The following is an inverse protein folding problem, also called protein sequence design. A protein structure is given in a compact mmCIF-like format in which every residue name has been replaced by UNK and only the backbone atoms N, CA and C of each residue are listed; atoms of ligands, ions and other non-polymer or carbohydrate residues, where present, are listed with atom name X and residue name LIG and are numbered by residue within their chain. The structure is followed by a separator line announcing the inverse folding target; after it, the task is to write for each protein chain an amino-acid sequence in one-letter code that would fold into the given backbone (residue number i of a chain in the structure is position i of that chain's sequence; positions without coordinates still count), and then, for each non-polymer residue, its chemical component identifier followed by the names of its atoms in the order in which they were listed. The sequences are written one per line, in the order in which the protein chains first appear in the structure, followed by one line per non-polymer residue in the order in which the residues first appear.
data_IF_936234623910
#
_entry.id   IF_936234623910
#
_cell.length_a   1.000
_cell.length_b   1.000
_cell.length_c   1.000
_cell.angle_alpha   90.00
_cell.angle_beta   90.00
_cell.angle_gamma   90.00
#
_symmetry.space_group_name_H-M   'P 1'
#
loop_
_entity.id
_entity.type
_entity.pdbx_description
1 polymer ?
#
# COMPACT_ATOMS: atom_id res chain seq x y z
N UNK A 1 10.53 9.42 -34.28
CA UNK A 1 10.26 8.55 -33.05
C UNK A 1 10.84 9.07 -31.92
N UNK A 2 11.61 9.94 -32.05
CA UNK A 2 12.54 10.54 -30.74
C UNK A 2 11.39 11.52 -30.33
N UNK A 3 10.36 12.40 -30.79
CA UNK A 3 9.07 12.97 -29.90
C UNK A 3 8.11 12.26 -29.35
N UNK A 4 7.99 11.16 -29.25
CA UNK A 4 7.06 10.52 -28.76
C UNK A 4 8.17 9.97 -27.13
N UNK A 5 8.95 9.84 -26.96
CA UNK A 5 9.15 8.73 -26.00
C UNK A 5 9.14 10.17 -24.34
N UNK A 6 9.50 11.36 -24.88
CA UNK A 6 9.13 12.22 -23.98
C UNK A 6 7.82 12.28 -22.97
N UNK A 7 6.97 12.13 -24.03
CA UNK A 7 5.27 12.19 -24.24
C UNK A 7 4.81 11.05 -23.63
N UNK A 8 5.24 9.52 -23.70
CA UNK A 8 4.90 9.05 -22.90
C UNK A 8 5.55 8.29 -21.62
N UNK A 9 6.89 9.10 -21.54
CA UNK A 9 7.35 9.14 -20.11
C UNK A 9 6.28 10.26 -18.89
N UNK A 10 6.28 11.62 -19.73
CA UNK A 10 4.93 12.62 -18.93
C UNK A 10 4.06 11.86 -18.59
N UNK A 11 3.13 10.70 -19.28
CA UNK A 11 2.05 10.15 -19.21
C UNK A 11 2.29 9.55 -18.10
N UNK A 12 3.13 8.06 -18.53
CA UNK A 12 3.28 7.40 -17.29
C UNK A 12 3.74 8.24 -15.78
N UNK A 13 4.34 9.23 -15.85
CA UNK A 13 4.65 9.95 -14.44
C UNK A 13 3.04 10.88 -14.27
N UNK A 14 2.55 11.31 -14.67
CA UNK A 14 1.49 11.72 -14.79
C UNK A 14 0.45 10.68 -14.47
N UNK A 15 0.10 9.74 -14.95
CA UNK A 15 -0.90 8.72 -14.49
C UNK A 15 -0.22 7.96 -13.07
N UNK A 16 0.99 7.53 -12.95
CA UNK A 16 1.70 7.38 -11.45
C UNK A 16 1.15 8.01 -10.09
N UNK A 17 1.58 9.92 -10.70
CA UNK A 17 1.50 11.13 -9.80
C UNK A 17 -0.10 10.72 -9.02
N UNK A 18 -0.91 10.83 -10.26
CA UNK A 18 -2.35 10.72 -10.08
C UNK A 18 -3.12 9.61 -8.83
N UNK A 19 -2.39 8.57 -9.14
CA UNK A 19 -2.40 7.44 -8.07
C UNK A 19 -2.02 7.57 -6.87
N UNK A 20 -1.02 7.76 -7.05
CA UNK A 20 -0.44 8.08 -6.14
C UNK A 20 -1.16 9.23 -5.05
N UNK A 21 -1.59 10.39 -5.43
CA UNK A 21 -2.21 10.98 -4.89
C UNK A 21 -3.52 10.66 -4.33
N UNK A 22 -4.43 10.24 -5.11
CA UNK A 22 -5.64 9.48 -4.93
C UNK A 22 -5.52 8.43 -3.97
N UNK A 23 -4.23 7.30 -3.70
CA UNK A 23 -4.16 6.54 -2.38
C UNK A 23 -3.81 7.31 -1.27
N UNK A 24 -3.53 8.47 -1.22
CA UNK A 24 -2.61 8.88 0.11
C UNK A 24 -4.12 9.05 1.11
N UNK A 25 -5.25 9.75 1.19
CA UNK A 25 -6.29 9.87 2.21
C UNK A 25 -6.87 8.37 2.35
N UNK A 26 -7.06 7.82 1.12
CA UNK A 26 -7.97 6.27 1.82
C UNK A 26 -6.55 5.81 2.49
N UNK A 27 -5.57 5.86 2.28
CA UNK A 27 -4.84 5.00 2.62
C UNK A 27 -4.44 5.43 4.45
N UNK A 28 -4.41 6.47 4.80
CA UNK A 28 -4.90 6.83 6.17
C UNK A 28 -6.02 6.73 6.80
N UNK A 29 -6.77 6.78 6.13
CA UNK A 29 -8.51 6.10 6.70
C UNK A 29 -8.49 4.69 6.89
N UNK A 30 -7.57 3.83 6.27
CA UNK A 30 -7.80 2.67 6.52
C UNK A 30 -6.55 2.17 7.66
N UNK A 31 -5.42 3.22 8.15
CA UNK A 31 -4.47 3.16 8.67
C UNK A 31 -5.30 3.36 10.50
N UNK A 32 -6.17 4.54 10.20
CA UNK A 32 -7.22 4.65 11.32
C UNK A 32 -8.12 3.55 11.77
N UNK A 33 -8.51 2.78 10.56
CA UNK A 33 -9.14 1.48 10.84
C UNK A 33 -8.55 0.27 11.86
N UNK A 34 -7.42 0.47 11.70
CA UNK A 34 -6.17 -1.02 12.27
C UNK A 34 -6.07 -0.11 13.61
N UNK A 35 -6.02 1.12 13.80
CA UNK A 35 -5.78 2.11 15.13
C UNK A 35 -6.79 2.61 15.82
N UNK A 36 -8.25 2.26 15.81
CA UNK A 36 -9.67 3.42 16.07
C UNK A 36 -9.26 4.13 17.71
N UNK A 37 -8.39 3.70 18.16
CA UNK A 37 -7.94 4.44 19.87
C UNK A 37 -7.16 5.69 19.27
N UNK A 38 -6.21 5.79 18.53
CA UNK A 38 -5.79 6.62 17.96
C UNK A 38 -5.91 8.07 17.50
N UNK A 39 -5.76 8.83 17.47
CA UNK A 39 -6.20 10.35 16.44
C UNK A 39 -5.98 9.80 15.27
N UNK A 40 -7.58 9.88 14.27
CA UNK A 40 -7.30 9.33 12.90
C UNK A 40 -6.26 10.58 11.85
N UNK A 41 -5.87 9.48 10.88
CA UNK A 41 -5.30 10.15 9.44
C UNK A 41 -5.77 10.75 8.50
N UNK A 42 -6.94 11.69 9.02
CA UNK A 42 -7.92 12.24 7.54
C UNK A 42 -7.11 13.05 7.25
N UNK A 43 -6.52 13.76 7.02
CA UNK A 43 -5.19 14.50 6.51
C UNK A 43 -4.67 13.74 4.91
N UNK A 44 -5.14 14.30 3.50
CA UNK A 44 -4.09 14.15 2.57
C UNK A 44 -2.41 14.89 3.02
N UNK A 45 -2.48 15.28 3.57
CA UNK A 45 -0.98 15.12 4.19
C UNK A 45 -0.05 14.17 4.76
N UNK A 46 0.97 13.80 4.43
CA UNK A 46 1.70 12.55 4.56
C UNK A 46 2.50 12.92 6.25
N UNK A 47 2.65 14.11 6.31
CA UNK A 47 3.70 14.51 7.68
C UNK A 47 3.52 14.06 8.76
N UNK A 48 2.12 13.44 8.86
CA UNK A 48 2.01 12.50 10.33
C UNK A 48 1.83 11.00 10.05
N UNK A 49 2.18 10.41 9.25
CA UNK A 49 2.80 9.16 8.72
C UNK A 49 4.13 8.56 8.80
N UNK A 50 4.51 8.03 8.02
CA UNK A 50 5.76 7.20 8.42
C UNK A 50 6.32 6.38 9.35
N UNK A 51 7.47 6.00 9.77
CA UNK A 51 7.90 5.46 11.14
C UNK A 51 7.64 6.07 12.20
N UNK A 52 7.51 7.39 12.39
CA UNK A 52 7.41 8.19 13.71
C UNK A 52 5.98 7.96 14.62
N UNK A 53 4.90 7.56 13.66
CA UNK A 53 3.79 7.27 13.43
C UNK A 53 3.61 5.91 14.04
N UNK A 54 3.04 5.82 14.85
CA UNK A 54 3.17 4.04 15.64
C UNK A 54 2.37 3.20 14.73
N UNK A 55 1.41 3.27 14.24
CA UNK A 55 1.26 2.12 12.97
C UNK A 55 1.72 1.90 11.73
N UNK A 56 1.54 3.19 11.24
CA UNK A 56 2.23 3.35 10.14
C UNK A 56 3.62 3.04 10.04
N UNK A 57 4.21 3.14 11.34
CA UNK A 57 6.15 2.86 11.66
C UNK A 57 5.75 1.06 11.89
N UNK A 58 4.81 0.36 12.28
CA UNK A 58 4.61 -0.55 12.20
C UNK A 58 4.54 -1.35 11.33
N UNK A 59 3.93 -0.95 10.12
CA UNK A 59 3.15 -1.55 8.75
C UNK A 59 4.20 -1.28 8.19
N UNK A 60 4.75 -0.18 8.12
CA UNK A 60 6.57 0.21 7.39
C UNK A 60 7.23 -0.79 7.87
N UNK A 61 7.52 -1.42 8.95
CA UNK A 61 8.77 -2.44 9.60
C UNK A 61 8.63 -3.61 8.86
N UNK A 62 10.17 -3.87 8.55
CA UNK A 62 10.42 -5.45 8.24
C UNK A 62 10.00 -6.15 9.03
N UNK A 63 9.30 -7.71 8.97
CA UNK A 63 8.49 -8.55 9.71
C UNK A 63 9.88 -9.20 10.52
N UNK A 64 10.84 -8.85 9.94
CA UNK A 64 12.02 -9.34 10.58
C UNK A 64 12.55 -9.08 11.70
N UNK A 65 12.05 -7.76 12.12
CA UNK A 65 12.47 -6.66 13.22
C UNK A 65 11.06 -6.82 14.44
N UNK A 66 11.28 -7.05 15.60
CA UNK A 66 10.25 -6.83 16.80
C UNK A 66 9.29 -5.77 16.85
N UNK A 67 8.82 -5.10 16.17
CA UNK A 67 8.53 -3.76 16.37
C UNK A 67 7.55 -3.60 17.59
N UNK A 68 7.31 -4.26 18.36
CA UNK A 68 6.95 -4.07 20.00
C UNK A 68 8.03 -3.81 21.01
N UNK A 69 9.30 -4.24 20.41
CA UNK A 69 10.29 -4.00 21.39
C UNK A 69 10.53 -2.86 21.20
N UNK A 70 10.78 -2.12 22.32
CA UNK A 70 10.94 -0.16 22.31
C UNK A 70 12.56 0.16 21.45
N UNK A 71 13.56 -0.61 22.13
CA UNK A 71 15.02 -0.67 21.75
C UNK A 71 14.48 -0.71 20.01
N UNK A 72 14.15 -1.88 19.31
CA UNK A 72 14.21 -2.36 18.05
C UNK A 72 13.42 -0.93 17.32
N UNK A 73 12.29 -0.66 17.89
CA UNK A 73 11.37 1.04 17.37
C UNK A 73 12.44 1.72 17.33
N UNK A 74 12.97 2.05 18.31
CA UNK A 74 14.04 3.57 18.51
C UNK A 74 14.92 3.07 17.33
N UNK A 75 15.68 1.82 16.63
CA UNK A 75 17.04 1.90 15.89
C UNK A 75 16.41 2.00 14.54
N UNK A 76 14.91 1.95 14.30
CA UNK A 76 14.09 1.55 13.13
C UNK A 76 13.94 3.21 12.59
N UNK A 77 13.06 3.75 14.02
CA UNK A 77 13.13 5.19 13.50
C UNK A 77 13.98 5.98 13.65
N UNK A 78 14.94 5.89 14.19
CA UNK A 78 16.65 6.37 14.08
C UNK A 78 17.75 6.13 12.63
N UNK A 79 16.89 5.07 11.57
CA UNK A 79 17.57 5.14 10.78
C UNK A 79 18.56 4.17 11.09
N UNK A 80 18.87 3.37 11.76
CA UNK A 80 19.94 2.98 12.07
C UNK A 80 20.34 1.42 11.38
N UNK A 81 21.56 1.18 11.28
CA UNK A 81 22.20 0.06 9.83
C UNK A 81 21.62 -1.24 10.45
N UNK A 82 21.33 -1.90 9.45
CA UNK A 82 20.58 -3.01 9.95
C UNK A 82 19.44 -3.13 10.09
N UNK A 83 18.24 -2.05 10.42
CA UNK A 83 17.12 -1.65 10.68
C UNK A 83 16.37 -0.86 9.29
N UNK A 84 16.70 -0.47 8.35
CA UNK A 84 16.08 0.04 7.23
C UNK A 84 14.96 -0.69 6.89
N UNK A 85 14.41 0.14 5.94
CA UNK A 85 12.93 -0.45 5.27
C UNK A 85 13.64 -1.27 4.27
N UNK A 86 13.06 -2.78 4.26
CA UNK A 86 13.00 -3.82 3.77
C UNK A 86 12.03 -3.73 3.00
N UNK A 87 12.05 -5.08 1.94
CA UNK A 87 10.71 -5.68 0.75
C UNK A 87 10.02 -6.13 1.46
N UNK A 88 10.18 -6.53 3.08
CA UNK A 88 9.48 -7.40 3.70
C UNK A 88 9.02 -6.69 4.67
N UNK A 89 8.41 -5.01 4.38
CA UNK A 89 7.16 -4.74 5.39
C UNK A 89 5.75 -5.47 5.57
N UNK A 90 5.37 -5.32 7.15
CA UNK A 90 4.71 -5.70 7.37
C UNK A 90 3.26 -5.66 6.54
N UNK A 91 2.63 -5.01 6.23
CA UNK A 91 1.83 -3.95 5.29
C UNK A 91 1.72 -4.47 4.10
N UNK A 92 2.61 -5.41 3.57
CA UNK A 92 2.77 -6.69 2.59
C UNK A 92 2.62 -8.06 2.34
N UNK A 93 2.29 -7.93 4.45
CA UNK A 93 1.60 -10.12 5.03
C UNK A 93 0.50 -9.59 4.91
N UNK A 94 -0.19 -10.80 4.96
CA UNK A 94 -1.51 -11.17 5.34
C UNK A 94 -1.12 -11.01 6.80
N UNK A 95 -2.58 -10.13 7.32
CA UNK A 95 -2.81 -10.05 8.64
C UNK A 95 -1.15 -8.99 8.85
N UNK A 96 -0.87 -8.70 8.41
CA UNK A 96 0.36 -7.42 8.84
C UNK A 96 1.81 -8.06 9.63
N UNK A 97 1.43 -9.72 9.95
CA UNK A 97 2.60 -10.51 10.43
C UNK A 97 2.97 -11.17 9.13
N UNK A 98 4.28 -11.68 9.37
CA UNK A 98 5.53 -12.29 8.84
C UNK A 98 5.72 -13.38 10.02
N UNK A 99 6.42 -14.73 9.40
CA UNK A 99 7.74 -15.29 10.24
C UNK A 99 8.95 -14.83 9.53
N UNK A 100 9.74 -14.77 10.62
CA UNK A 100 11.19 -14.34 10.36
C UNK A 100 11.92 -15.64 9.69
N UNK A 101 11.76 -16.40 10.27
CA UNK A 101 12.12 -17.85 9.27
C UNK A 101 11.69 -17.91 8.54
N UNK A 102 10.48 -18.05 7.44
CA UNK A 102 9.41 -18.19 6.56
C UNK A 102 8.71 -17.08 5.53
N UNK A 103 9.96 -16.02 5.31
CA UNK A 103 9.42 -14.51 4.87
C UNK A 103 8.61 -14.92 3.43
N UNK A 104 8.37 -15.95 2.94
CA UNK A 104 7.48 -16.25 2.30
C UNK A 104 6.31 -16.55 2.09
N UNK A 105 6.07 -16.75 3.42
CA UNK A 105 4.78 -16.83 4.10
C UNK A 105 4.00 -15.81 4.54
N UNK A 106 2.45 -15.38 3.81
CA UNK A 106 1.67 -14.27 3.74
C UNK A 106 1.78 -13.27 2.88
N UNK A 107 3.55 -12.80 2.17
CA UNK A 107 4.04 -12.05 1.53
C UNK A 107 2.84 -11.79 0.10
N UNK A 108 2.93 -10.37 0.42
CA UNK A 108 2.08 -9.99 -1.28
C UNK A 108 0.72 -10.34 -1.09
N UNK A 109 -0.01 -10.61 0.12
CA UNK A 109 -1.26 -11.20 0.31
C UNK A 109 -1.70 -10.35 1.55
N UNK A 110 -1.41 -9.33 1.59
CA UNK A 110 -2.71 -8.02 2.87
C UNK A 110 -3.67 -7.62 2.20
N UNK A 111 -4.90 -7.28 2.73
CA UNK A 111 -6.00 -6.89 2.53
C UNK A 111 -5.54 -5.39 2.12
N UNK A 112 -5.15 -5.01 2.94
CA UNK A 112 -4.48 -3.38 2.59
C UNK A 112 -3.77 -3.68 0.82
N UNK A 113 -3.08 -4.27 0.53
CA UNK A 113 -2.62 -4.31 -1.00
C UNK A 113 -3.85 -4.91 -1.95
N UNK A 114 -4.31 -6.23 -1.70
CA UNK A 114 -5.83 -6.12 -2.19
C UNK A 114 -7.05 -4.63 -2.12
N UNK A 115 -6.88 -4.10 -1.39
CA UNK A 115 -7.84 -2.75 -1.23
C UNK A 115 -7.26 -1.71 -2.16
N UNK A 116 -5.73 -1.19 -2.30
CA UNK A 116 -5.33 -0.93 -3.00
C UNK A 116 -5.18 -0.72 -4.31
N UNK A 117 -4.92 -2.28 -4.96
CA UNK A 117 -5.24 -3.07 -6.32
C UNK A 117 -6.63 -2.14 -6.40
N UNK A 118 -7.70 -2.64 -6.17
CA UNK A 118 -8.66 -2.55 -6.48
C UNK A 118 -9.07 -0.89 -6.39
N UNK A 119 -8.59 -0.57 -5.50
CA UNK A 119 -8.81 1.73 -5.97
C UNK A 119 -8.19 1.88 -6.81
N UNK A 120 -6.98 1.82 -7.17
CA UNK A 120 -6.18 2.02 -8.57
C UNK A 120 -6.75 1.19 -9.71
N UNK A 121 -6.52 0.16 -9.96
CA UNK A 121 -6.94 -0.52 -10.93
C UNK A 121 -8.86 -0.99 -11.61
N UNK A 122 -9.52 -0.87 -10.36
CA UNK A 122 -11.23 -1.00 -10.62
C UNK A 122 -11.21 0.53 -10.37
N UNK A 123 -11.89 0.65 -9.23
CA UNK A 123 -12.63 1.84 -8.76
C UNK A 123 -11.92 2.16 -7.13
N UNK A 124 -12.38 3.42 -6.97
CA UNK A 124 -12.37 3.48 -5.33
C UNK A 124 -13.52 2.83 -4.28
N UNK A 125 -14.64 2.74 -4.97
CA UNK A 125 -16.38 2.54 -4.88
C UNK A 125 -16.01 0.81 -4.83
N UNK A 126 -15.26 -0.04 -5.89
CA UNK A 126 -15.09 -1.37 -5.40
C UNK A 126 -13.64 -1.88 -4.23
N UNK A 127 -13.49 -0.82 -3.75
CA UNK A 127 -12.63 -1.31 -2.87
C UNK A 127 -12.99 -1.03 -1.38
N UNK A 128 -14.25 -0.43 -1.28
CA UNK A 128 -15.08 -0.30 -0.17
C UNK A 128 -15.84 -1.96 0.15
N UNK A 129 -15.88 -2.81 -0.37
CA UNK A 129 -16.16 -4.30 0.40
C UNK A 129 -15.11 -5.15 1.01
N UNK A 130 -13.28 -4.51 0.76
CA UNK A 130 -12.32 -5.06 1.50
C UNK A 130 -12.31 -4.60 3.10
N UNK A 131 -12.27 -5.25 3.46
CA UNK A 131 -12.14 -4.82 4.88
C UNK A 131 -10.78 -5.29 5.25
N UNK A 132 -10.07 -3.99 5.81
CA UNK A 132 -8.58 -3.92 6.09
C UNK A 132 -8.72 -4.22 7.44
N UNK A 133 -9.11 -4.56 8.25
CA UNK A 133 -8.85 -5.35 9.40
C UNK A 133 -9.18 -6.79 9.80
N UNK A 134 -10.12 -7.84 8.43
CA UNK A 134 -9.87 -9.26 8.55
C UNK A 134 -8.47 -9.49 7.84
N UNK A 135 -8.02 -10.99 8.55
CA UNK A 135 -7.04 -11.34 7.77
C UNK A 135 -7.90 -12.47 6.63
N UNK A 136 -8.43 -12.18 5.64
CA UNK A 136 -8.73 -12.93 4.34
C UNK A 136 -7.73 -13.78 3.58
N UNK A 137 -6.81 -14.74 4.58
CA UNK A 137 -6.34 -15.63 4.24
C UNK A 137 -7.17 -16.80 3.31
N UNK A 138 -8.57 -17.00 3.17
CA UNK A 138 -9.61 -17.59 2.88
C UNK A 138 -10.96 -17.38 2.45
N UNK A 139 -10.70 -16.07 1.66
CA UNK A 139 -12.00 -15.80 1.42
C UNK A 139 -12.57 -16.83 -0.05
N UNK A 140 -13.28 -17.24 0.02
CA UNK A 140 -13.92 -17.87 -1.18
C UNK A 140 -14.37 -16.95 -2.23
N UNK A 141 -13.47 -17.34 -3.57
CA UNK A 141 -13.67 -16.38 -4.67
C UNK A 141 -15.87 -16.14 -4.65
N UNK A 142 -16.42 -16.80 -4.35
CA UNK A 142 -17.82 -17.55 -4.42
C UNK A 142 -18.87 -16.33 -3.78
N UNK A 143 -18.22 -15.23 -2.94
CA UNK A 143 -19.06 -14.42 -2.41
C UNK A 143 -18.74 -12.64 -2.67
N UNK A 144 -17.80 -12.90 -4.25
CA UNK A 144 -17.71 -11.48 -4.96
C UNK A 144 -18.97 -10.90 -5.65
N UNK A 145 -20.18 -11.49 -5.20
CA UNK A 145 -21.29 -11.78 -6.47
C UNK A 145 -22.39 -11.07 -5.81
N UNK A 146 -22.30 -9.89 -5.01
CA UNK A 146 -23.78 -9.86 -4.91
C UNK A 146 -23.14 -7.81 -4.34
N UNK A 147 -24.60 -7.32 -5.27
CA UNK A 147 -24.46 -5.90 -5.09
C UNK A 147 -23.57 -5.04 -6.21
N UNK A 148 -24.05 -3.93 -6.97
CA UNK A 148 -25.24 -3.09 -7.37
C UNK A 148 -24.98 -2.64 -8.85
N UNK A 149 -26.30 -2.45 -9.67
CA UNK A 149 -26.52 -2.12 -10.67
C UNK A 149 -25.61 -1.28 -11.01
N UNK A 150 -25.23 -1.74 -12.33
CA UNK A 150 -24.16 -0.68 -12.93
C UNK A 150 -24.74 0.74 -13.62
N UNK A 151 -24.78 1.49 -13.27
CA UNK A 151 -24.52 3.02 -14.00
C UNK A 151 -23.35 2.79 -14.91
N UNK A 152 -23.07 3.52 -15.94
CA UNK A 152 -22.22 3.44 -17.18
C UNK A 152 -21.16 4.41 -16.45
N UNK A 153 -20.30 4.29 -16.10
CA UNK A 153 -18.59 5.08 -15.64
C UNK A 153 -17.72 4.77 -16.75
N UNK A 154 -16.69 5.44 -16.65
CA UNK A 154 -15.58 5.23 -17.71
C UNK A 154 -14.72 4.27 -17.21
N UNK A 155 -14.57 3.17 -18.69
CA UNK A 155 -13.90 2.22 -18.16
C UNK A 155 -12.14 2.10 -17.15
N UNK A 156 -12.46 1.28 -16.52
CA UNK A 156 -11.51 0.74 -15.63
C UNK A 156 -10.06 0.89 -15.66
N UNK A 157 -9.13 1.10 -15.18
CA UNK A 157 -7.71 1.05 -15.65
C UNK A 157 -7.06 -0.27 -16.05
N UNK A 158 -7.96 -1.72 -15.37
CA UNK A 158 -7.77 -3.13 -15.36
C UNK A 158 -8.51 -3.49 -16.87
N UNK A 159 -9.56 -2.08 -17.14
CA UNK A 159 -10.26 -3.07 -18.42
C UNK A 159 -9.17 -2.23 -19.80
N UNK A 160 -8.63 -0.71 -19.14
CA UNK A 160 -7.81 -0.14 -20.45
C UNK A 160 -6.51 -0.85 -20.45
N UNK A 161 -6.15 -1.08 -19.81
CA UNK A 161 -5.14 -2.24 -19.67
C UNK A 161 -5.60 -4.09 -19.89
N UNK A 162 -6.92 -4.23 -20.39
CA UNK A 162 -6.80 -5.56 -20.89
C UNK A 162 -6.40 -6.47 -19.59
N UNK A 163 -6.59 -6.59 -18.68
CA UNK A 163 -5.88 -7.12 -17.50
C UNK A 163 -6.82 -8.34 -17.51
N UNK A 164 -6.67 -9.32 -17.36
CA UNK A 164 -7.77 -11.10 -17.40
C UNK A 164 -6.93 -11.43 -16.00
N UNK A 165 -6.22 -11.12 -15.67
CA UNK A 165 -5.14 -11.79 -14.36
C UNK A 165 -4.21 -10.59 -13.65
N UNK A 166 -4.27 -10.53 -11.89
CA UNK A 166 -3.22 -9.53 -11.74
C UNK A 166 -2.22 -10.04 -11.99
N UNK A 167 -0.89 -9.16 -12.40
CA UNK A 167 0.08 -9.55 -13.07
C UNK A 167 1.37 -9.28 -11.91
N UNK A 168 2.08 -9.95 -12.02
CA UNK A 168 3.79 -9.38 -10.96
C UNK A 168 3.82 -7.95 -11.01
N UNK A 169 3.74 -7.46 -12.24
CA UNK A 169 3.95 -5.85 -12.51
C UNK A 169 3.17 -4.99 -11.49
N UNK A 170 1.81 -5.30 -11.87
CA UNK A 170 0.74 -4.96 -11.36
C UNK A 170 0.72 -5.01 -9.58
N UNK A 171 1.62 -5.94 -9.05
CA UNK A 171 1.79 -6.32 -7.87
C UNK A 171 2.87 -5.31 -7.53
N UNK A 172 3.57 -5.77 -7.62
CA UNK A 172 4.97 -4.59 -7.56
C UNK A 172 4.61 -3.51 -7.05
N UNK A 173 3.86 -2.81 -8.62
CA UNK A 173 3.29 -1.20 -8.42
C UNK A 173 2.32 -1.02 -7.17
N UNK A 174 1.67 -1.73 -6.91
CA UNK A 174 0.73 -1.73 -5.57
C UNK A 174 1.20 -1.66 -4.36
N UNK A 175 2.40 -2.59 -4.31
CA UNK A 175 3.37 -2.97 -3.21
C UNK A 175 3.96 -1.31 -3.26
N UNK A 176 4.72 -0.91 -4.04
CA UNK A 176 5.15 0.64 -3.64
C UNK A 176 4.44 1.93 -3.70
N UNK A 177 3.21 1.96 -4.56
CA UNK A 177 2.45 3.08 -4.08
C UNK A 177 1.90 2.80 -2.57
N UNK A 178 1.68 1.90 -2.12
CA UNK A 178 0.75 1.68 -0.66
C UNK A 178 2.31 1.94 0.34
N UNK A 179 3.26 1.53 0.29
CA UNK A 179 4.74 2.15 1.50
C UNK A 179 5.13 3.10 0.74
N UNK A 180 4.76 3.83 0.12
CA UNK A 180 4.95 5.49 -0.51
C UNK A 180 4.07 6.06 -0.34
N UNK A 181 2.47 5.53 0.03
CA UNK A 181 1.42 6.18 0.90
C UNK A 181 1.43 6.50 2.54
N UNK A 182 1.97 5.27 3.04
CA UNK A 182 2.11 4.81 4.18
C UNK A 182 3.52 5.91 4.47
N UNK A 183 4.78 5.97 4.41
CA UNK A 183 5.50 7.09 4.49
C UNK A 183 4.77 8.60 4.74
N UNK A 184 6.03 8.91 4.87
CA UNK A 184 6.00 10.56 5.30
C UNK A 184 6.44 11.14 4.12
N UNK A 185 7.02 10.94 2.82
CA UNK A 185 7.61 11.35 2.18
C UNK A 185 6.54 11.97 1.08
N UNK A 186 7.19 13.77 0.88
CA UNK A 186 6.22 14.25 0.48
C UNK A 186 5.93 14.81 -0.89
N UNK A 187 7.25 13.74 -1.48
CA UNK A 187 6.80 13.37 -2.97
C UNK A 187 7.73 12.09 -3.36
N UNK A 188 8.36 11.74 -4.48
CA UNK A 188 8.42 10.83 -5.20
C UNK A 188 9.99 10.69 -5.33
N UNK A 189 11.21 10.28 -4.35
CA UNK A 189 12.28 9.98 -4.22
C UNK A 189 12.92 9.07 -4.20
N UNK A 190 14.08 8.28 -4.57
CA UNK A 190 15.02 7.20 -4.59
C UNK A 190 14.83 6.49 -3.31
N UNK A 191 14.82 7.18 -2.34
CA UNK A 191 15.11 7.28 -0.81
C UNK A 191 14.36 8.51 0.24
N UNK A 192 14.08 8.40 1.27
CA UNK A 192 13.21 9.15 2.19
C UNK A 192 13.28 8.09 3.75
N UNK A 193 14.02 8.52 4.74
CA UNK A 193 14.18 8.63 6.26
C UNK A 193 14.17 6.92 6.15
N UNK A 194 15.41 6.40 5.45
CA UNK A 194 15.38 4.90 5.29
C UNK A 194 14.70 4.03 4.77
N UNK A 195 14.09 4.54 3.65
CA UNK A 195 12.74 3.26 2.95
C UNK A 195 13.23 3.97 1.55
N UNK A 196 13.64 2.83 0.66
CA UNK A 196 13.72 3.03 -1.02
C UNK A 196 12.25 2.96 -1.51
N UNK A 197 12.63 3.49 -2.64
CA UNK A 197 11.14 3.41 -3.73
C UNK A 197 11.27 2.94 -5.30
#
# INVERSE_FOLDING_TARGET
LDSSIPQLQRGANDGRSEDTSNLRGPVGNWVSQLQPSAPPLLSDDKAARGLQHDKCGELLSSVEHDWSDPEVRSKIRSYEAGYESSMFARALYAGYSGDPKNLEEGFLKSSMMVKAFKHIFTSPKSSQDVDVTINDVERPSALQRLSQTRKSGKKSVAALLRMNSVTPRAIAYIAVQLLFALSSAPSWTPSHQGMDF
#
